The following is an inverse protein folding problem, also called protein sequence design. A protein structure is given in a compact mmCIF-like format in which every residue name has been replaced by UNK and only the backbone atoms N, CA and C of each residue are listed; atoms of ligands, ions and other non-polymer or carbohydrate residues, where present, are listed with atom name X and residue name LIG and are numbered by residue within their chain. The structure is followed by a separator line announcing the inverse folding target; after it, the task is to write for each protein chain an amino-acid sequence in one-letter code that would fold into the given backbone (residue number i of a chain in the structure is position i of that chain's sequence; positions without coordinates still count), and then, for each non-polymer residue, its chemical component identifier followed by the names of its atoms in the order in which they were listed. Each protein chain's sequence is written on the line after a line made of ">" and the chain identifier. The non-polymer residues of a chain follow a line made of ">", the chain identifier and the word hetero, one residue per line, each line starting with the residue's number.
data_IF_706011879792
#
_entry.id   IF_706011879792
#
_cell.length_a   1.000
_cell.length_b   1.000
_cell.length_c   1.000
_cell.angle_alpha   90.00
_cell.angle_beta   90.00
_cell.angle_gamma   90.00
#
_symmetry.space_group_name_H-M   'P 1'
#
loop_
_entity.id
_entity.type
_entity.pdbx_description
1 polymer ?
#
# COMPACT_ATOMS: atom_id res chain seq x y z
N UNK A 1 6.15 16.95 -7.49
CA UNK A 1 6.25 15.67 -8.00
C UNK A 1 6.42 14.32 -7.63
N UNK A 2 6.32 12.97 -8.70
CA UNK A 2 5.52 11.96 -8.06
C UNK A 2 6.97 10.71 -8.07
N UNK A 3 6.60 10.24 -7.29
CA UNK A 3 7.46 8.58 -7.01
C UNK A 3 6.79 7.25 -7.01
N UNK A 4 6.09 6.12 -7.80
CA UNK A 4 5.93 5.46 -7.88
C UNK A 4 6.63 3.92 -7.16
N UNK A 5 5.87 2.94 -6.38
CA UNK A 5 6.28 1.82 -5.59
C UNK A 5 5.42 0.93 -5.86
N UNK A 6 5.74 -0.62 -6.19
CA UNK A 6 4.82 -1.35 -6.14
C UNK A 6 5.77 -2.90 -6.11
N UNK A 7 4.70 -4.11 -5.09
CA UNK A 7 4.68 -5.03 -5.01
C UNK A 7 3.72 -5.56 -4.60
N UNK A 8 4.19 -6.88 -5.64
CA UNK A 8 2.79 -8.43 -5.40
C UNK A 8 3.01 -9.27 -3.80
N UNK A 9 1.91 -9.31 -3.11
CA UNK A 9 1.97 -10.43 -2.22
C UNK A 9 1.24 -11.51 -2.69
N UNK A 10 1.60 -12.17 -1.52
CA UNK A 10 1.13 -13.61 -1.50
C UNK A 10 -0.49 -13.52 -1.70
N UNK A 11 -1.04 -14.79 -1.41
CA UNK A 11 -2.65 -15.25 -0.73
C UNK A 11 -3.00 -14.34 0.26
N UNK A 12 -3.98 -13.35 0.21
CA UNK A 12 -4.41 -12.63 1.08
C UNK A 12 -5.13 -13.85 2.59
N UNK A 13 -4.85 -13.15 3.55
CA UNK A 13 -4.80 -11.87 4.01
C UNK A 13 -3.10 -11.65 4.17
N UNK A 14 -2.65 -10.22 3.47
CA UNK A 14 -1.41 -9.93 3.49
C UNK A 14 -0.72 -9.73 5.07
N UNK A 15 0.41 -9.83 5.60
CA UNK A 15 0.46 -9.69 6.80
C UNK A 15 0.76 -7.96 7.02
N UNK A 16 0.56 -7.70 8.50
CA UNK A 16 0.69 -6.05 8.45
C UNK A 16 2.34 -5.70 8.07
N UNK A 17 2.99 -6.73 8.87
CA UNK A 17 4.68 -6.67 9.18
C UNK A 17 4.75 -6.07 7.35
N UNK A 18 4.78 -7.47 6.62
CA UNK A 18 5.40 -7.13 5.43
C UNK A 18 4.90 -5.90 4.57
N UNK A 19 3.82 -5.71 4.75
CA UNK A 19 3.11 -4.49 4.50
C UNK A 19 3.74 -2.90 4.78
N UNK A 20 4.01 -3.00 6.42
CA UNK A 20 5.05 -1.88 6.90
C UNK A 20 6.12 -1.54 6.44
N UNK A 21 7.13 -2.47 6.76
CA UNK A 21 8.31 -2.70 5.77
C UNK A 21 8.70 -2.26 3.95
N UNK A 22 7.60 -2.86 3.12
CA UNK A 22 7.39 -2.59 1.76
C UNK A 22 6.91 -0.78 1.68
N UNK A 23 6.13 -0.29 2.76
CA UNK A 23 6.06 0.99 2.69
C UNK A 23 6.66 1.70 3.57
N UNK A 24 7.25 1.52 4.41
CA UNK A 24 8.55 2.03 5.59
C UNK A 24 9.72 2.30 4.61
N UNK A 25 10.04 1.38 3.14
CA UNK A 25 11.22 1.39 2.57
C UNK A 25 11.20 2.71 1.55
N UNK A 26 9.90 2.21 1.00
CA UNK A 26 9.35 3.57 0.12
C UNK A 26 9.30 4.71 0.93
N UNK A 27 8.85 4.91 2.01
CA UNK A 27 9.42 6.38 2.37
C UNK A 27 10.85 6.76 2.67
N UNK A 28 10.99 5.89 3.57
CA UNK A 28 12.75 6.26 3.77
C UNK A 28 13.75 6.63 2.68
N UNK A 29 13.76 6.25 1.33
CA UNK A 29 14.01 6.22 -0.10
C UNK A 29 13.59 7.45 -0.41
N UNK A 30 12.25 8.28 -0.51
CA UNK A 30 11.94 9.42 -1.05
C UNK A 30 12.13 10.46 0.00
N UNK A 31 12.46 10.24 1.47
CA UNK A 31 13.06 10.82 2.51
C UNK A 31 14.72 11.67 1.78
N UNK A 32 15.47 10.21 2.08
CA UNK A 32 16.86 10.28 1.73
C UNK A 32 17.39 11.23 -0.29
N UNK A 33 16.38 11.04 -0.88
CA UNK A 33 16.19 11.74 -1.89
C UNK A 33 16.16 13.01 -2.34
N UNK A 34 14.87 12.77 -1.28
CA UNK A 34 14.22 14.38 -1.38
C UNK A 34 14.13 15.39 -0.42
N UNK A 35 14.70 14.67 0.66
CA UNK A 35 14.59 15.88 1.98
C UNK A 35 13.49 15.81 2.77
N UNK A 36 12.44 15.18 2.22
CA UNK A 36 11.08 15.51 2.62
C UNK A 36 10.32 14.36 1.89
N UNK A 37 9.07 14.32 2.66
CA UNK A 37 8.46 13.31 3.28
C UNK A 37 7.29 13.78 2.01
N UNK A 38 6.38 12.51 1.47
CA UNK A 38 5.38 12.90 0.40
C UNK A 38 4.00 13.39 1.85
N UNK A 39 3.31 14.35 0.92
CA UNK A 39 2.04 14.77 1.15
C UNK A 39 0.73 13.95 0.90
N UNK A 40 1.31 12.85 0.37
CA UNK A 40 0.01 12.42 0.37
C UNK A 40 0.54 11.11 -0.82
N UNK A 41 -0.53 9.85 -0.57
CA UNK A 41 -0.37 8.81 -1.22
C UNK A 41 -1.08 8.09 -2.09
N UNK A 42 -1.50 7.67 -3.31
CA UNK A 42 -2.60 7.02 -3.86
C UNK A 42 -2.12 5.66 -4.11
N UNK A 43 -3.51 4.85 -3.48
CA UNK A 43 -2.95 3.72 -3.13
C UNK A 43 -4.10 2.55 -3.90
N UNK A 44 -3.07 2.25 -4.95
CA UNK A 44 -4.45 0.98 -5.69
C UNK A 44 -3.76 -0.28 -5.41
N UNK A 45 -5.18 -1.01 -5.24
CA UNK A 45 -4.86 -2.42 -4.44
C UNK A 45 -5.93 -3.32 -5.71
N UNK A 46 -4.97 -4.28 -6.02
CA UNK A 46 -5.56 -4.92 -7.27
C UNK A 46 -5.45 -6.27 -6.59
N UNK A 47 -6.94 -7.44 -6.36
CA UNK A 47 -6.78 -8.52 -6.18
C UNK A 47 -7.30 -9.69 -7.42
N UNK A 48 -6.25 -10.29 -7.26
CA UNK A 48 -6.12 -11.34 -8.30
C UNK A 48 -6.50 -12.77 -8.12
N UNK A 49 -7.63 -12.80 -8.88
CA UNK A 49 -8.09 -14.47 -8.54
C UNK A 49 -6.74 -15.58 -9.33
N UNK A 50 -6.69 -16.41 -8.24
CA UNK A 50 -5.91 -17.70 -9.05
C UNK A 50 -6.33 -18.35 -10.18
N UNK A 51 -6.13 -19.71 -10.19
CA UNK A 51 -6.22 -20.18 -11.20
C UNK A 51 -8.08 -20.42 -11.30
N UNK A 52 -8.66 -20.31 -10.10
CA UNK A 52 -10.04 -20.46 -9.92
C UNK A 52 -10.89 -18.96 -10.64
N UNK A 53 -11.26 -19.46 -12.46
CA UNK A 53 -11.68 -18.58 -13.00
C UNK A 53 -12.93 -18.25 -13.03
N UNK A 54 -13.79 -18.92 -11.82
CA UNK A 54 -15.29 -18.29 -11.79
C UNK A 54 -15.37 -17.11 -10.41
N UNK A 55 -14.35 -16.38 -9.67
CA UNK A 55 -14.20 -15.36 -8.72
C UNK A 55 -13.63 -14.59 -9.35
N UNK A 56 -14.41 -13.33 -9.63
CA UNK A 56 -14.23 -12.36 -10.21
C UNK A 56 -13.08 -11.30 -9.46
N UNK A 57 -11.90 -10.56 -9.51
CA UNK A 57 -10.82 -9.90 -9.17
C UNK A 57 -11.68 -8.87 -8.77
N UNK A 58 -10.89 -7.68 -7.79
CA UNK A 58 -11.13 -6.04 -7.13
C UNK A 58 -10.29 -5.49 -7.26
N UNK A 59 -10.79 -3.96 -8.14
CA UNK A 59 -9.58 -3.24 -7.82
C UNK A 59 -10.11 -1.97 -6.57
N UNK A 60 -9.58 -1.56 -6.17
CA UNK A 60 -9.80 -0.49 -4.60
C UNK A 60 -8.83 0.61 -5.35
N UNK A 61 -9.14 1.75 -5.09
CA UNK A 61 -7.98 2.72 -5.37
C UNK A 61 -8.63 4.07 -3.93
N UNK A 62 -7.44 4.55 -3.46
CA UNK A 62 -7.23 4.95 -2.53
C UNK A 62 -6.45 6.24 -2.25
N UNK A 63 -7.15 7.23 -1.43
CA UNK A 63 -6.21 8.59 -1.53
C UNK A 63 -5.80 8.27 0.39
N UNK A 64 -4.38 8.59 0.82
CA UNK A 64 -3.61 8.68 1.78
C UNK A 64 -2.93 9.94 1.87
N UNK A 65 -3.68 11.02 2.52
CA UNK A 65 -2.92 12.23 3.34
C UNK A 65 -2.46 11.86 4.36
N UNK A 66 -1.34 13.02 4.33
CA UNK A 66 -0.62 13.07 5.32
C UNK A 66 0.18 14.35 5.87
N UNK A 67 -0.30 14.85 6.88
CA UNK A 67 -0.28 16.49 7.47
C UNK A 67 1.46 16.46 8.03
N UNK A 68 2.11 17.38 8.07
CA UNK A 68 3.06 17.64 8.26
C UNK A 68 3.75 17.18 10.05
N UNK A 69 2.91 16.93 10.56
CA UNK A 69 2.78 16.37 11.67
C UNK A 69 2.81 14.90 12.12
N UNK A 70 2.29 14.50 11.03
CA UNK A 70 2.58 12.96 10.89
C UNK A 70 4.12 11.99 10.72
N UNK A 71 4.21 11.42 11.84
CA UNK A 71 5.50 10.70 11.32
C UNK A 71 5.61 9.52 10.43
N UNK A 72 6.61 9.14 10.01
CA UNK A 72 6.94 8.00 9.35
C UNK A 72 6.51 6.82 9.91
N UNK A 73 6.60 5.85 11.22
CA UNK A 73 6.23 5.23 12.12
C UNK A 73 4.45 5.41 11.87
N UNK A 74 3.94 6.71 12.44
CA UNK A 74 2.36 6.36 11.92
C UNK A 74 1.87 6.39 10.95
N UNK A 75 2.39 6.61 9.80
CA UNK A 75 2.28 6.36 8.35
C UNK A 75 2.32 5.36 7.65
N UNK A 76 2.92 4.60 8.10
CA UNK A 76 3.60 2.77 7.95
C UNK A 76 2.67 2.13 8.78
N UNK A 77 2.22 2.37 9.93
CA UNK A 77 0.77 1.71 10.58
C UNK A 77 -0.25 1.92 10.33
N UNK A 78 -0.64 3.17 9.65
CA UNK A 78 -2.31 3.32 9.11
C UNK A 78 -1.97 2.74 7.80
N UNK A 79 -1.21 3.07 7.14
CA UNK A 79 -1.17 1.56 5.56
C UNK A 79 -1.10 0.83 6.31
N UNK A 80 -0.53 -0.28 7.00
CA UNK A 80 -0.03 -1.47 6.92
C UNK A 80 -1.37 -2.15 7.74
N UNK A 81 -2.29 -1.60 9.06
CA UNK A 81 -3.38 -2.25 8.77
C UNK A 81 -4.10 -1.84 8.34
N UNK A 82 -4.91 -0.85 7.57
CA UNK A 82 -5.89 -0.76 6.75
C UNK A 82 -5.62 -1.44 5.82
N UNK A 83 -4.18 -1.80 4.90
CA UNK A 83 -4.30 -2.96 4.09
C UNK A 83 -4.34 -4.45 4.20
N UNK A 84 -4.00 -4.35 5.33
CA UNK A 84 -4.04 -5.96 6.41
C UNK A 84 -5.32 -6.02 6.54
N UNK A 85 -6.41 -5.11 7.08
CA UNK A 85 -7.72 -5.71 7.26
C UNK A 85 -8.62 -5.28 6.23
N UNK A 86 -8.26 -4.71 5.05
CA UNK A 86 -8.80 -4.96 4.03
C UNK A 86 -8.56 -6.30 2.88
N UNK A 87 -7.33 -6.75 3.14
CA UNK A 87 -6.99 -8.21 2.74
C UNK A 87 -7.33 -9.25 3.14
N UNK A 88 -7.64 -9.17 4.96
CA UNK A 88 -8.73 -9.87 5.53
C UNK A 88 -10.19 -10.68 5.29
N UNK A 89 -10.46 -9.42 4.31
CA UNK A 89 -12.09 -9.95 4.25
C UNK A 89 -12.72 -10.85 3.60
N UNK A 90 -13.31 -11.67 3.83
CA UNK A 90 -13.44 -13.21 3.23
C UNK A 90 -13.97 -13.07 1.70
N UNK A 91 -13.61 -12.46 0.94
CA UNK A 91 -14.58 -11.76 -0.39
C UNK A 91 -12.73 -12.25 -1.30
N UNK A 92 -11.88 -11.77 -0.35
CA UNK A 92 -10.52 -11.97 -0.85
C UNK A 92 -9.84 -12.81 -0.15
N UNK A 93 -10.09 -13.95 -0.01
CA UNK A 93 -9.23 -14.78 1.03
C UNK A 93 -8.91 -15.80 0.02
N UNK A 94 -7.57 -15.62 0.10
CA UNK A 94 -6.90 -16.81 -1.38
C UNK A 94 -6.42 -15.86 -2.83
N UNK A 95 -6.71 -14.75 -2.15
CA UNK A 95 -6.11 -14.09 -3.91
C UNK A 95 -4.99 -13.21 -3.40
N UNK A 96 -4.14 -13.51 -4.41
CA UNK A 96 -2.83 -12.34 -4.57
C UNK A 96 -3.06 -11.11 -4.60
N UNK A 97 -2.31 -10.30 -4.40
CA UNK A 97 -2.90 -8.61 -4.20
C UNK A 97 -1.38 -8.32 -4.65
N UNK A 98 -1.82 -7.35 -5.56
CA UNK A 98 -0.52 -6.29 -6.21
C UNK A 98 -1.27 -5.09 -5.73
N UNK A 99 0.01 -4.28 -5.10
CA UNK A 99 -0.39 -3.17 -4.46
C UNK A 99 0.52 -2.02 -4.99
N UNK A 100 0.24 -1.23 -5.55
CA UNK A 100 0.65 0.18 -6.23
C UNK A 100 0.49 1.00 -4.78
N UNK A 101 1.35 2.10 -4.93
CA UNK A 101 2.05 3.82 -4.40
C UNK A 101 2.13 4.26 -5.00
N UNK A 102 1.29 5.66 -5.50
CA UNK A 102 2.06 6.44 -6.09
C UNK A 102 2.43 7.87 -4.74
N UNK A 103 3.20 7.97 -4.48
CA UNK A 103 3.51 9.13 -3.79
C UNK A 103 3.74 10.83 -4.41
N UNK A 104 3.25 11.50 -3.67
CA UNK A 104 3.18 12.79 -4.12
C UNK A 104 3.78 13.48 -3.43
N UNK A 105 4.77 14.44 -4.17
CA UNK A 105 5.83 15.10 -3.12
C UNK A 105 5.59 16.41 -3.38
N UNK A 106 5.51 17.65 -2.74
CA UNK A 106 5.80 19.14 -2.95
C UNK A 106 6.96 19.65 -3.75
N UNK A 107 6.85 20.57 -4.81
CA UNK A 107 8.16 21.10 -5.12
C UNK A 107 8.60 21.68 -4.04
#
# INVERSE_FOLDING_TARGET
>A
MEVTKSAAFGPAPISAEALGAFYVDALTEIQNTYNKLPFAAQLDLKFVPGSDITRQGAALELLLTATDRTTIDERKTGFSNMVHAMSAQPRFAGMSVDVKVVFKIRD
#
